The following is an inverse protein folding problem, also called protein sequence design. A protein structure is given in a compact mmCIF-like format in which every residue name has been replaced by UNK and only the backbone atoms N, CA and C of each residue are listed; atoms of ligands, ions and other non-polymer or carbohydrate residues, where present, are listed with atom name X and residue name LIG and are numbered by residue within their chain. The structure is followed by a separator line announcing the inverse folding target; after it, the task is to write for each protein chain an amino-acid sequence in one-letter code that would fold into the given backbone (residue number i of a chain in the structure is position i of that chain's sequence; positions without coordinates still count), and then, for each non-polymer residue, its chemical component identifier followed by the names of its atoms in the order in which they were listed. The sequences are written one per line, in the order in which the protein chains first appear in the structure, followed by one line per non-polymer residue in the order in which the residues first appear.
data_IF_719211208907
#
_entry.id   IF_719211208907
#
_cell.length_a   1.000
_cell.length_b   1.000
_cell.length_c   1.000
_cell.angle_alpha   90.00
_cell.angle_beta   90.00
_cell.angle_gamma   90.00
#
_symmetry.space_group_name_H-M   'P 1'
#
loop_
_entity.id
_entity.type
_entity.pdbx_description
1 polymer ?
#
# COMPACT_ATOMS: atom_id res chain seq x y z
N UNK A 1 5.46 -0.91 -34.49
CA UNK A 1 5.33 -0.58 -33.32
C UNK A 1 5.32 0.48 -32.91
N UNK A 2 4.47 0.81 -31.97
CA UNK A 2 3.77 2.33 -31.90
C UNK A 2 4.80 3.12 -30.92
N UNK A 3 5.30 4.61 -31.64
CA UNK A 3 6.15 5.31 -30.92
C UNK A 3 5.59 5.69 -29.85
N UNK A 4 5.28 5.42 -28.92
CA UNK A 4 5.51 5.66 -27.38
C UNK A 4 6.62 5.17 -26.36
N UNK A 5 6.89 6.39 -25.47
CA UNK A 5 7.90 6.23 -24.96
C UNK A 5 8.04 5.06 -23.73
N UNK A 6 6.79 5.09 -23.54
CA UNK A 6 5.94 3.55 -21.76
C UNK A 6 5.73 2.99 -22.75
N UNK A 7 5.67 1.57 -22.25
CA UNK A 7 5.14 0.45 -22.26
C UNK A 7 3.76 0.49 -21.23
N UNK A 8 2.80 0.87 -22.00
CA UNK A 8 1.24 0.93 -21.08
C UNK A 8 0.85 -0.22 -20.48
N UNK A 9 1.00 -1.65 -20.69
CA UNK A 9 0.53 -2.78 -20.24
C UNK A 9 1.61 -3.29 -19.42
N UNK A 10 2.43 -2.94 -19.18
CA UNK A 10 3.81 -2.53 -18.26
C UNK A 10 3.29 -1.96 -16.96
N UNK A 11 3.12 -0.83 -17.14
CA UNK A 11 2.78 0.16 -16.33
C UNK A 11 1.77 -0.06 -15.63
N UNK A 12 0.78 -0.76 -16.35
CA UNK A 12 -0.61 -1.11 -15.65
C UNK A 12 -0.70 -1.94 -14.87
N UNK A 13 0.35 -2.91 -15.16
CA UNK A 13 0.78 -4.20 -14.65
C UNK A 13 1.29 -3.97 -13.02
N UNK A 14 2.46 -2.51 -13.08
CA UNK A 14 2.97 -2.13 -12.23
C UNK A 14 1.94 -1.80 -10.80
N UNK A 15 1.28 -0.79 -11.76
CA UNK A 15 -0.44 0.00 -11.08
C UNK A 15 -0.65 -1.33 -9.50
N UNK A 16 -1.40 -2.11 -10.84
CA UNK A 16 -2.27 -3.44 -10.29
C UNK A 16 -1.27 -4.34 -9.46
N UNK A 17 0.33 -3.99 -9.25
CA UNK A 17 0.76 -4.82 -8.17
C UNK A 17 1.04 -3.68 -7.09
N UNK A 18 1.13 -2.55 -7.05
CA UNK A 18 1.39 -1.33 -6.19
C UNK A 18 0.57 -1.46 -5.14
N UNK A 19 -0.94 -1.41 -6.16
CA UNK A 19 -2.16 -1.53 -5.18
C UNK A 19 -2.91 -3.00 -4.53
N UNK A 20 -2.31 -4.10 -5.23
CA UNK A 20 -2.32 -5.08 -4.09
C UNK A 20 -1.18 -5.21 -2.90
N UNK A 21 0.29 -4.86 -3.40
CA UNK A 21 0.99 -4.98 -1.94
C UNK A 21 0.42 -3.65 -0.53
N UNK A 22 -0.09 -2.34 -1.38
CA UNK A 22 -0.99 -2.01 -0.53
C UNK A 22 -1.97 -2.89 0.81
N UNK A 23 -2.71 -3.39 0.29
CA UNK A 23 -3.94 -3.84 0.69
C UNK A 23 -3.34 -5.00 1.48
N UNK A 24 -1.96 -5.89 0.98
CA UNK A 24 -1.42 -7.19 1.58
C UNK A 24 -0.59 -5.94 2.96
N UNK A 25 -0.41 -4.79 2.99
CA UNK A 25 0.34 -4.48 4.43
C UNK A 25 -0.88 -3.59 5.39
N UNK A 26 -1.82 -3.23 4.93
CA UNK A 26 -3.02 -2.64 5.19
C UNK A 26 -3.61 -4.04 6.24
N UNK A 27 -3.95 -5.20 5.34
CA UNK A 27 -4.58 -6.28 6.19
C UNK A 27 -3.59 -6.76 7.21
N UNK A 28 -2.15 -7.11 6.56
CA UNK A 28 -0.96 -7.20 8.06
C UNK A 28 -0.95 -6.49 9.02
N UNK A 29 -1.31 -5.14 9.14
CA UNK A 29 -1.36 -4.24 10.30
C UNK A 29 -2.18 -4.39 11.07
N UNK A 30 -3.69 -4.87 10.77
CA UNK A 30 -4.79 -5.12 11.04
C UNK A 30 -4.96 -6.61 11.78
N UNK A 31 -4.22 -7.56 11.11
CA UNK A 31 -4.36 -8.92 11.74
C UNK A 31 -3.56 -8.70 13.12
N UNK A 32 -2.39 -8.16 12.82
CA UNK A 32 -1.53 -8.32 14.30
C UNK A 32 -1.66 -7.19 15.43
N UNK A 33 -2.87 -6.04 15.14
CA UNK A 33 -3.03 -5.22 16.10
C UNK A 33 -4.76 -6.21 16.62
N UNK A 34 -5.27 -7.00 16.12
CA UNK A 34 -6.43 -7.85 16.38
C UNK A 34 -5.74 -8.88 17.22
N UNK A 35 -4.57 -9.39 17.05
CA UNK A 35 -3.85 -10.32 17.94
C UNK A 35 -3.66 -10.25 19.06
N UNK A 36 -2.31 -8.67 18.78
CA UNK A 36 -1.97 -8.14 20.11
C UNK A 36 -3.51 -7.86 21.16
N UNK A 37 -4.72 -7.31 20.89
CA UNK A 37 -6.12 -6.91 21.23
C UNK A 37 -6.29 -8.45 22.08
N UNK A 38 -5.80 -9.68 21.63
CA UNK A 38 -6.71 -10.91 21.56
C UNK A 38 -5.42 -12.26 23.01
N UNK A 39 -4.46 -11.07 23.04
CA UNK A 39 -3.42 -11.96 23.63
C UNK A 39 -3.72 -11.70 25.11
N UNK A 40 -3.99 -12.68 25.71
CA UNK A 40 -4.56 -12.41 27.66
C UNK A 40 -2.78 -12.00 28.11
N UNK A 41 -1.97 -10.78 27.50
CA UNK A 41 -0.79 -10.78 28.18
C UNK A 41 -1.00 -8.95 28.47
N UNK A 42 -1.31 -8.96 30.24
CA UNK A 42 -1.22 -7.74 30.87
C UNK A 42 -0.12 -7.44 31.39
N UNK A 43 -0.26 -6.18 32.15
CA UNK A 43 1.11 -5.48 32.98
C UNK A 43 1.91 -4.85 32.48
N UNK A 44 2.54 -3.75 32.78
CA UNK A 44 3.10 -2.49 32.34
C UNK A 44 3.92 -2.65 30.85
N UNK A 45 4.85 -3.94 31.07
CA UNK A 45 5.39 -3.83 29.88
C UNK A 45 4.47 -4.01 28.29
N UNK A 46 3.05 -5.00 28.54
CA UNK A 46 2.36 -5.10 27.46
C UNK A 46 1.61 -4.56 27.23
N UNK A 47 1.69 -2.65 28.02
CA UNK A 47 0.11 -1.70 27.95
C UNK A 47 1.79 -0.88 26.76
N UNK A 48 2.92 -0.39 27.64
CA UNK A 48 3.65 -0.37 26.74
C UNK A 48 4.22 -0.91 25.50
N UNK A 49 4.06 -1.78 24.85
CA UNK A 49 4.14 -2.90 24.27
C UNK A 49 3.35 -2.14 22.94
N UNK A 50 1.82 -2.75 23.36
CA UNK A 50 0.59 -1.75 22.69
C UNK A 50 0.61 -0.39 22.29
N UNK A 51 1.24 0.28 23.39
CA UNK A 51 1.31 1.83 22.91
C UNK A 51 2.33 2.36 21.84
N UNK A 52 3.30 1.89 21.77
CA UNK A 52 4.84 1.83 20.59
C UNK A 52 4.18 1.25 19.47
N UNK A 53 3.43 0.39 19.80
CA UNK A 53 2.78 -0.68 18.35
C UNK A 53 1.83 0.37 17.45
N UNK A 54 0.45 0.79 18.45
CA UNK A 54 -0.46 1.90 17.78
C UNK A 54 -0.34 3.08 17.19
N UNK A 55 1.42 3.88 18.22
CA UNK A 55 1.75 5.18 17.95
C UNK A 55 2.91 5.05 16.42
N UNK A 56 3.52 4.17 16.51
CA UNK A 56 4.61 4.30 15.65
C UNK A 56 4.46 2.84 14.35
N UNK A 57 4.85 1.80 15.35
CA UNK A 57 4.99 0.75 13.92
C UNK A 57 3.72 0.73 13.11
N UNK A 58 2.26 0.56 13.72
CA UNK A 58 1.00 0.31 12.88
C UNK A 58 0.88 1.52 12.07
N UNK A 59 1.10 3.21 12.51
CA UNK A 59 1.13 4.51 11.76
C UNK A 59 1.84 4.35 10.32
N UNK A 60 3.39 3.55 10.36
CA UNK A 60 4.32 3.59 9.54
C UNK A 60 3.45 2.31 8.86
N UNK A 61 3.32 1.46 8.62
CA UNK A 61 2.60 0.31 7.68
C UNK A 61 1.82 1.16 7.00
N UNK A 62 0.74 1.96 7.71
CA UNK A 62 -0.22 2.32 6.91
C UNK A 62 -0.18 3.45 5.89
N UNK A 63 1.02 4.59 6.50
CA UNK A 63 1.60 5.60 5.38
C UNK A 63 2.58 4.67 4.29
N UNK A 64 3.15 3.53 4.25
CA UNK A 64 3.64 2.81 3.40
C UNK A 64 2.33 2.07 2.60
N UNK A 65 1.47 1.54 3.23
CA UNK A 65 -0.25 1.68 2.21
C UNK A 65 -0.70 2.47 1.75
N UNK A 66 -0.28 3.53 2.14
CA UNK A 66 -0.98 4.94 1.42
C UNK A 66 -0.10 5.25 0.28
N UNK A 67 1.32 4.96 -0.01
CA UNK A 67 2.08 5.77 -0.70
C UNK A 67 2.06 4.98 -1.49
N UNK A 68 2.00 3.33 -1.63
CA UNK A 68 1.51 2.16 -2.76
C UNK A 68 0.56 2.95 -3.16
N UNK A 69 -0.88 3.15 -2.61
CA UNK A 69 -1.73 3.11 -3.34
C UNK A 69 -1.61 4.86 -4.33
N UNK A 70 -1.16 5.44 -3.61
CA UNK A 70 -0.95 6.68 -4.16
C UNK A 70 -0.20 6.78 -5.76
N UNK A 71 0.97 5.98 -5.91
CA UNK A 71 2.14 5.51 -7.20
C UNK A 71 1.12 4.70 -7.93
N UNK A 72 0.18 3.97 -7.62
CA UNK A 72 -0.72 2.91 -8.10
C UNK A 72 -1.55 3.90 -9.05
N UNK A 73 -2.16 4.71 -7.86
CA UNK A 73 -2.95 6.07 -8.93
C UNK A 73 -2.21 6.71 -10.05
N UNK A 74 -1.21 7.25 -10.04
CA UNK A 74 -0.43 7.65 -10.10
C UNK A 74 0.21 7.32 -11.88
N UNK A 75 0.50 6.08 -12.02
CA UNK A 75 0.63 5.07 -12.53
C UNK A 75 -0.09 4.78 -13.62
N UNK A 76 -1.29 4.33 -13.11
CA UNK A 76 -2.79 3.98 -13.92
C UNK A 76 -2.84 5.35 -14.65
N UNK A 77 -3.09 6.49 -14.28
CA UNK A 77 -3.27 8.06 -14.62
C UNK A 77 -2.74 7.98 -15.93
N UNK A 78 -0.76 8.32 -15.65
CA UNK A 78 0.08 7.89 -16.49
C UNK A 78 -0.26 7.12 -17.87
N UNK A 79 -0.68 5.70 -17.17
CA UNK A 79 -1.12 4.73 -18.58
C UNK A 79 -2.26 5.14 -19.79
N UNK A 80 -3.18 5.93 -18.64
CA UNK A 80 -4.40 6.07 -19.21
C UNK A 80 -4.46 7.40 -20.15
N UNK A 81 -3.16 8.65 -20.02
CA UNK A 81 -3.07 9.45 -20.22
C UNK A 81 -2.38 9.17 -21.82
N UNK A 82 -1.29 8.45 -21.94
CA UNK A 82 -0.81 7.77 -23.13
C UNK A 82 -1.16 6.82 -23.77
N UNK A 83 -2.25 6.22 -23.60
CA UNK A 83 -3.31 5.39 -24.15
C UNK A 83 -4.07 6.51 -25.17
N UNK A 84 -4.81 7.62 -24.46
CA UNK A 84 -5.28 8.39 -25.65
C UNK A 84 -4.37 8.90 -26.04
N UNK A 85 -3.25 9.63 -26.15
CA UNK A 85 -2.01 10.29 -26.69
C UNK A 85 -1.73 9.51 -27.86
N UNK A 86 -1.76 8.12 -27.85
CA UNK A 86 -1.46 7.45 -28.87
C UNK A 86 -2.77 7.05 -29.81
N UNK A 87 -3.78 7.26 -29.68
CA UNK A 87 -4.91 7.17 -30.12
C UNK A 87 -5.37 8.03 -31.06
N UNK A 88 -4.52 9.35 -30.82
CA UNK A 88 -5.03 10.66 -31.73
C UNK A 88 -3.49 10.66 -32.73
#
# INVERSE_FOLDING_TARGET
MSLTGMDIQAVRHLAKMLGTKADEIEAIANSLTHQLGSVEWRGADADRFRSEWNSGHRSQLLNVASALRDTSSVATRNANEQEQAAAH
#
